data_IF_817891798352
#
_entry.id   IF_817891798352
#
_cell.length_a   1.000
_cell.length_b   1.000
_cell.length_c   1.000
_cell.angle_alpha   90.00
_cell.angle_beta   90.00
_cell.angle_gamma   90.00
#
_symmetry.space_group_name_H-M   'P 1'
#
loop_
_entity.id
_entity.type
_entity.pdbx_description
1 polymer ?
#
# COMPACT_ATOMS: atom_id res chain seq x y z
N UNK A 1 3.70 -49.93 -15.86
CA UNK A 1 2.65 -48.76 -15.38
C UNK A 1 3.77 -48.00 -14.79
N UNK A 2 3.73 -46.54 -15.19
CA UNK A 2 4.63 -45.65 -14.97
C UNK A 2 3.33 -44.69 -14.33
N UNK A 3 3.39 -44.59 -12.86
CA UNK A 3 2.65 -43.63 -12.04
C UNK A 3 3.94 -42.38 -12.58
N UNK A 4 2.77 -41.90 -13.05
CA UNK A 4 3.09 -40.02 -12.90
C UNK A 4 3.63 -39.54 -11.45
N UNK A 5 3.89 -38.95 -11.37
CA UNK A 5 3.88 -37.78 -9.74
C UNK A 5 3.14 -36.79 -10.33
N UNK A 6 1.34 -36.41 -9.95
CA UNK A 6 -0.18 -35.72 -9.28
C UNK A 6 0.86 -34.38 -9.19
N UNK A 7 0.79 -33.64 -10.31
CA UNK A 7 0.47 -32.40 -9.64
C UNK A 7 0.03 -31.90 -8.72
N UNK A 8 0.64 -31.99 -7.26
CA UNK A 8 0.10 -31.64 -5.96
C UNK A 8 1.03 -30.93 -4.93
N UNK A 9 2.17 -30.87 -5.59
CA UNK A 9 3.23 -29.87 -3.82
C UNK A 9 3.43 -28.89 -4.43
N UNK A 10 2.78 -28.12 -4.68
CA UNK A 10 3.33 -26.46 -5.48
C UNK A 10 2.24 -25.74 -4.31
N UNK A 11 1.19 -26.27 -3.31
CA UNK A 11 0.40 -25.24 -2.73
C UNK A 11 1.15 -25.63 -1.49
N UNK A 12 1.83 -26.26 -0.76
CA UNK A 12 2.45 -26.26 0.26
C UNK A 12 3.47 -25.26 1.33
N UNK A 13 4.11 -24.18 0.20
CA UNK A 13 5.48 -23.06 0.81
C UNK A 13 4.55 -21.98 1.17
N UNK A 14 5.04 -21.65 2.34
CA UNK A 14 3.92 -20.86 2.94
C UNK A 14 5.55 -19.36 2.96
N UNK A 15 4.92 -18.89 1.90
CA UNK A 15 5.62 -17.62 1.19
C UNK A 15 5.56 -16.31 2.79
N UNK A 16 7.51 -15.90 2.83
CA UNK A 16 7.67 -15.38 3.93
C UNK A 16 7.56 -13.69 2.98
N UNK A 17 6.27 -12.59 2.92
CA UNK A 17 6.81 -11.34 1.96
C UNK A 17 8.05 -10.25 2.13
N UNK A 18 8.16 -10.38 3.81
CA UNK A 18 9.65 -9.67 4.35
C UNK A 18 10.71 -9.86 3.77
N UNK A 19 11.17 -11.38 3.02
CA UNK A 19 12.19 -11.26 2.97
C UNK A 19 13.12 -11.24 1.92
N UNK A 20 13.86 -10.40 1.94
CA UNK A 20 14.30 -9.63 1.17
C UNK A 20 14.31 -9.99 -0.40
N UNK A 21 14.68 -11.08 -0.77
CA UNK A 21 14.23 -11.66 -2.23
C UNK A 21 12.54 -11.80 -2.21
N UNK A 22 11.98 -11.93 -1.92
CA UNK A 22 10.40 -11.80 -1.58
C UNK A 22 10.13 -10.59 -1.60
N UNK A 23 10.29 -9.37 -1.28
CA UNK A 23 10.38 -7.91 -1.09
C UNK A 23 10.50 -7.28 -2.89
N UNK A 24 11.68 -7.88 -3.50
CA UNK A 24 12.36 -7.84 -4.82
C UNK A 24 11.39 -8.15 -5.75
N UNK A 25 11.04 -9.44 -5.58
CA UNK A 25 10.59 -10.51 -6.60
C UNK A 25 8.96 -9.53 -6.42
N UNK A 26 7.67 -9.24 -4.87
CA UNK A 26 6.50 -8.76 -5.53
C UNK A 26 6.92 -7.46 -6.53
N UNK A 27 8.31 -6.49 -5.97
CA UNK A 27 8.07 -4.95 -6.56
C UNK A 27 8.33 -5.15 -8.02
N UNK A 28 9.27 -5.74 -8.34
CA UNK A 28 9.74 -6.09 -9.53
C UNK A 28 9.31 -7.58 -10.74
N UNK A 29 8.84 -8.40 -10.18
CA UNK A 29 7.68 -9.95 -10.80
C UNK A 29 7.10 -10.08 -10.14
N UNK A 30 5.78 -9.23 -9.76
CA UNK A 30 4.71 -9.38 -9.19
C UNK A 30 4.06 -10.83 -9.81
N UNK A 31 3.73 -10.40 -11.06
CA UNK A 31 3.01 -11.97 -11.65
C UNK A 31 3.97 -13.33 -11.36
N UNK A 32 5.00 -13.40 -10.99
CA UNK A 32 6.35 -14.59 -10.31
C UNK A 32 6.14 -14.93 -8.48
N UNK A 33 5.81 -13.45 -8.08
CA UNK A 33 5.55 -13.90 -6.27
C UNK A 33 4.14 -14.37 -6.38
N UNK A 34 2.97 -13.77 -7.32
CA UNK A 34 1.85 -14.58 -6.76
C UNK A 34 1.77 -15.66 -7.20
N UNK A 35 1.92 -16.24 -8.42
CA UNK A 35 2.48 -17.69 -9.05
C UNK A 35 2.76 -18.56 -8.30
N UNK A 36 3.75 -18.39 -7.18
CA UNK A 36 4.24 -19.20 -6.04
C UNK A 36 3.48 -20.12 -5.62
N UNK A 37 2.59 -18.74 -4.30
CA UNK A 37 1.67 -19.65 -3.66
C UNK A 37 0.75 -18.64 -3.27
N UNK A 38 -0.55 -19.31 -2.74
CA UNK A 38 -1.59 -18.58 -1.89
C UNK A 38 -1.51 -18.41 -0.64
N UNK A 39 -0.42 -19.16 -0.02
CA UNK A 39 -0.15 -19.02 1.18
C UNK A 39 0.67 -18.07 1.70
N UNK A 40 0.46 -17.06 2.40
CA UNK A 40 1.10 -16.41 2.93
C UNK A 40 1.51 -16.32 4.39
N UNK A 41 2.89 -16.30 5.23
CA UNK A 41 3.19 -15.95 6.31
C UNK A 41 2.73 -15.06 7.14
N UNK A 42 1.63 -15.40 8.64
CA UNK A 42 0.54 -14.53 8.88
C UNK A 42 1.03 -13.17 9.36
N UNK A 43 1.96 -13.32 10.37
CA UNK A 43 2.83 -12.43 10.99
C UNK A 43 3.58 -11.06 9.95
N UNK A 44 3.81 -11.62 9.03
CA UNK A 44 4.48 -10.65 7.73
C UNK A 44 3.14 -9.67 7.14
N UNK A 45 2.35 -10.95 7.27
CA UNK A 45 0.74 -9.83 6.96
C UNK A 45 0.63 -8.96 7.46
N UNK A 46 0.42 -9.53 8.85
CA UNK A 46 0.01 -8.32 10.05
C UNK A 46 0.65 -6.96 10.34
N UNK A 47 2.50 -7.25 9.84
CA UNK A 47 3.20 -5.89 10.21
C UNK A 47 3.04 -5.23 8.53
N UNK A 48 2.70 -6.05 7.42
CA UNK A 48 2.78 -5.16 6.21
C UNK A 48 1.48 -4.18 6.73
N UNK A 49 0.24 -4.87 6.81
CA UNK A 49 -0.74 -4.32 7.13
C UNK A 49 -0.85 -3.00 8.16
N UNK A 50 0.09 -3.66 9.38
CA UNK A 50 0.20 -2.20 9.91
C UNK A 50 0.62 -1.04 9.67
N UNK A 51 2.06 -1.57 8.86
CA UNK A 51 2.69 -0.49 8.06
C UNK A 51 1.77 0.25 7.11
N UNK A 52 1.13 -0.14 6.03
CA UNK A 52 0.03 0.85 5.41
C UNK A 52 -0.94 1.52 6.42
N UNK A 53 -1.03 1.09 8.05
CA UNK A 53 -2.36 1.94 8.94
C UNK A 53 -1.21 3.02 8.99
N UNK A 54 0.07 2.82 9.41
CA UNK A 54 0.65 4.24 9.46
C UNK A 54 0.94 4.99 8.70
N UNK A 55 1.35 4.51 7.54
CA UNK A 55 1.49 5.67 5.97
C UNK A 55 -0.32 6.38 5.93
N UNK A 56 -1.68 5.42 6.56
CA UNK A 56 -2.69 6.54 6.44
C UNK A 56 -2.94 7.46 7.24
N UNK A 57 -1.56 7.27 7.99
CA UNK A 57 -2.39 8.66 9.11
C UNK A 57 -1.30 9.71 8.94
N UNK A 58 0.21 8.79 8.10
CA UNK A 58 1.05 10.00 7.66
C UNK A 58 0.38 10.83 6.40
N UNK A 59 -0.78 10.10 5.93
CA UNK A 59 -1.47 10.67 4.76
C UNK A 59 -2.22 11.99 5.08
N UNK A 60 -2.93 11.68 6.21
CA UNK A 60 -4.01 12.31 7.21
C UNK A 60 -3.36 13.54 7.72
N UNK A 61 -1.86 13.27 8.21
CA UNK A 61 -1.12 14.60 8.87
C UNK A 61 -0.82 15.69 7.77
N UNK A 62 -0.62 15.41 6.20
CA UNK A 62 -0.21 15.91 5.36
C UNK A 62 -1.45 16.59 4.97
N UNK A 63 -2.82 15.91 4.78
CA UNK A 63 -3.63 16.61 4.56
C UNK A 63 -4.29 17.70 5.54
N UNK A 64 -4.00 17.26 6.64
CA UNK A 64 -4.20 18.77 7.29
C UNK A 64 -3.08 20.00 7.32
N UNK A 65 -1.65 19.43 7.34
CA UNK A 65 -0.62 20.59 7.01
C UNK A 65 -1.34 21.69 5.45
N UNK A 66 -1.69 20.59 4.54
CA UNK A 66 -2.22 21.20 3.13
C UNK A 66 -3.88 21.95 3.73
N UNK A 67 -4.19 21.71 4.38
CA UNK A 67 -5.07 22.54 4.91
C UNK A 67 -5.34 23.67 5.91
N UNK A 68 -4.16 23.81 6.53
CA UNK A 68 -3.98 24.92 7.49
C UNK A 68 -3.72 25.80 6.61
N UNK A 69 -2.33 25.40 5.62
CA UNK A 69 -1.52 26.28 4.49
C UNK A 69 -3.05 27.35 3.80
N UNK A 70 -3.88 26.44 3.24
CA UNK A 70 -5.08 27.21 2.62
C UNK A 70 -6.19 28.05 4.04
N UNK A 71 -6.47 28.00 4.59
CA UNK A 71 -7.31 28.30 5.87
C UNK A 71 -6.67 29.32 6.97
N UNK A 72 -5.50 29.25 6.74
CA UNK A 72 -5.02 29.86 7.87
C UNK A 72 -5.66 29.70 9.76
N UNK A 73 -6.36 28.43 10.11
CA UNK A 73 -6.28 27.94 11.28
C UNK A 73 -4.89 26.89 11.66
N UNK A 74 -4.82 27.64 13.39
CA UNK A 74 -3.90 26.37 13.63
C UNK A 74 -4.34 25.05 13.80
N UNK A 75 -3.69 24.05 13.19
CA UNK A 75 -3.84 22.73 13.34
C UNK A 75 -3.90 22.38 14.49
N UNK A 76 -4.81 21.33 14.98
CA UNK A 76 -4.90 20.48 16.86
C UNK A 76 -3.76 19.67 16.57
N UNK A 77 -2.46 19.58 15.19
CA UNK A 77 -1.97 18.67 15.20
C UNK A 77 -0.24 19.35 15.40
N UNK A 78 0.02 20.62 15.56
CA UNK A 78 1.30 21.15 15.58
C UNK A 78 1.91 20.44 16.68
N UNK A 79 1.55 20.24 17.71
CA UNK A 79 2.51 19.50 18.76
C UNK A 79 2.68 18.10 18.27
N UNK A 80 2.09 17.33 17.24
CA UNK A 80 2.61 16.33 16.91
C UNK A 80 3.70 16.13 15.53
N UNK A 81 3.71 17.62 15.38
CA UNK A 81 4.72 17.33 13.66
C UNK A 81 6.13 18.45 14.41
N UNK A 82 6.03 18.88 15.34
CA UNK A 82 7.02 19.90 15.69
C UNK A 82 8.27 18.97 16.45
N UNK A 83 8.36 17.52 16.81
CA UNK A 83 9.12 16.86 17.10
C UNK A 83 9.55 15.34 16.56
N UNK A 84 10.22 14.62 16.04
CA UNK A 84 10.16 13.58 15.77
C UNK A 84 9.85 12.41 16.44
N UNK A 85 9.71 12.34 17.86
CA UNK A 85 9.54 11.87 18.67
C UNK A 85 7.93 11.89 18.75
N UNK A 86 7.25 12.90 18.84
CA UNK A 86 5.68 12.87 18.93
C UNK A 86 5.29 12.51 17.54
N UNK A 87 5.68 12.87 16.30
CA UNK A 87 5.52 12.42 15.20
C UNK A 87 5.15 10.88 15.15
N UNK A 88 6.64 10.48 15.52
CA UNK A 88 6.49 8.71 15.51
C UNK A 88 5.33 7.87 16.31
N UNK A 89 5.41 8.82 17.78
CA UNK A 89 4.22 8.55 18.58
C UNK A 89 2.94 8.15 17.87
N UNK A 90 2.68 9.22 17.10
CA UNK A 90 1.22 9.52 16.92
C UNK A 90 0.91 8.41 15.45
N UNK A 91 2.07 8.42 14.71
CA UNK A 91 1.72 7.43 13.71
C UNK A 91 1.55 6.15 13.98
N UNK A 92 2.63 5.71 15.01
CA UNK A 92 2.91 4.25 14.89
C UNK A 92 1.27 4.19 15.83
N UNK A 93 1.01 4.65 17.13
CA UNK A 93 0.09 4.54 17.58
C UNK A 93 -1.31 4.59 17.00
N UNK A 94 -1.31 5.63 16.45
CA UNK A 94 -3.05 5.28 15.50
C UNK A 94 -2.79 4.76 14.05
N UNK A 95 -1.27 4.41 14.03
CA UNK A 95 -1.36 3.10 13.02
C UNK A 95 -2.11 1.69 13.06
N UNK A 96 -2.35 1.28 14.30
CA UNK A 96 -3.16 0.28 14.62
C UNK A 96 -3.99 0.58 14.26
N UNK A 97 -5.06 1.78 14.73
CA UNK A 97 -6.31 1.80 14.51
C UNK A 97 -6.96 1.89 13.10
N UNK A 98 -6.04 1.99 12.38
CA UNK A 98 -6.33 2.85 11.02
C UNK A 98 -5.69 1.11 10.00
N UNK A 99 -5.00 1.01 10.88
CA UNK A 99 -5.00 -0.37 9.98
C UNK A 99 -5.67 -1.76 9.97
N UNK A 100 -6.87 -1.20 11.12
CA UNK A 100 -7.91 -2.25 11.41
C UNK A 100 -9.00 -2.23 10.61
N UNK A 101 -8.96 -0.52 10.67
CA UNK A 101 -10.38 0.02 9.43
C UNK A 101 -9.95 -0.42 8.28
N UNK A 102 -8.48 0.05 7.87
CA UNK A 102 -8.32 -0.18 6.23
C UNK A 102 -8.31 -1.90 5.85
N UNK A 103 -8.23 -3.26 6.68
CA UNK A 103 -8.09 -4.26 6.92
C UNK A 103 -9.50 -4.33 6.29
N UNK A 104 -10.74 -4.12 6.96
CA UNK A 104 -12.03 -4.16 6.72
C UNK A 104 -12.55 -3.63 5.77
N UNK A 105 -12.26 -2.34 5.39
CA UNK A 105 -12.96 -1.30 4.17
C UNK A 105 -11.89 -2.13 3.05
N UNK A 106 -10.92 -1.65 3.19
CA UNK A 106 -10.31 -1.99 2.14
C UNK A 106 -9.94 -3.39 1.75
N UNK A 107 -10.01 -4.27 2.37
CA UNK A 107 -10.20 -5.64 1.89
C UNK A 107 -11.84 -6.15 1.32
N UNK A 108 -12.68 -5.45 1.79
CA UNK A 108 -14.32 -5.60 1.05
C UNK A 108 -14.51 -5.23 -0.01
N UNK A 109 -13.80 -4.06 -0.26
CA UNK A 109 -13.29 -2.95 -1.33
C UNK A 109 -13.34 -3.77 -2.69
N UNK A 110 -12.11 -4.44 -2.29
CA UNK A 110 -10.61 -5.25 -3.10
C UNK A 110 -11.61 -6.60 -3.43
N UNK A 111 -12.13 -7.02 -2.84
CA UNK A 111 -12.95 -8.70 -2.96
C UNK A 111 -14.25 -7.73 -3.61
N UNK A 112 -14.96 -6.70 -3.46
CA UNK A 112 -16.04 -6.30 -4.73
C UNK A 112 -15.29 -6.28 -5.90
N UNK A 113 -14.27 -5.81 -6.37
CA UNK A 113 -13.47 -5.16 -7.74
C UNK A 113 -13.30 -7.20 -8.28
N UNK A 114 -12.95 -7.72 -7.59
CA UNK A 114 -12.55 -9.24 -7.67
C UNK A 114 -14.04 -9.74 -8.32
N UNK A 115 -15.00 -9.35 -7.68
CA UNK A 115 -16.56 -10.38 -8.05
C UNK A 115 -16.78 -9.60 -9.39
N UNK A 116 -16.30 -8.08 -9.25
CA UNK A 116 -16.98 -6.93 -10.55
C UNK A 116 -16.35 -7.84 -12.01
N UNK A 117 -14.48 -8.74 -11.52
CA UNK A 117 -14.21 -9.05 -12.80
C UNK A 117 -14.15 -10.57 -12.73
N UNK A 118 -15.41 -11.01 -12.14
CA UNK A 118 -15.60 -12.40 -12.68
C UNK A 118 -15.42 -13.64 -11.94
N UNK A 119 -14.47 -12.90 -10.28
CA UNK A 119 -13.43 -14.01 -9.15
C UNK A 119 -15.06 -14.54 -8.97
N UNK A 120 -15.37 -16.06 -9.17
CA UNK A 120 -16.57 -16.71 -8.67
C UNK A 120 -15.93 -16.80 -7.06
N UNK A 121 -16.76 -16.49 -5.49
CA UNK A 121 -16.52 -17.20 -4.38
C UNK A 121 -14.79 -16.51 -4.39
N UNK A 122 -14.42 -15.07 -4.18
CA UNK A 122 -13.22 -15.44 -3.35
C UNK A 122 -12.96 -15.05 -2.16
N UNK A 123 -11.99 -15.98 -1.56
CA UNK A 123 -12.52 -16.24 -0.33
C UNK A 123 -11.55 -14.45 -0.10
N UNK A 124 -12.36 -14.20 1.48
CA UNK A 124 -12.05 -12.32 1.83
C UNK A 124 -10.67 -12.44 2.28
N UNK A 125 -9.71 -13.63 3.06
CA UNK A 125 -8.92 -13.58 3.61
C UNK A 125 -8.01 -13.59 2.87
N UNK A 126 -7.99 -14.51 1.67
CA UNK A 126 -6.54 -13.92 0.84
C UNK A 126 -6.81 -12.85 -0.14
N UNK A 127 -7.94 -12.72 -0.38
CA UNK A 127 -8.77 -10.97 -0.94
C UNK A 127 -7.94 -9.79 0.51
N UNK A 128 -7.76 -10.00 0.84
CA UNK A 128 -6.90 -8.76 2.22
C UNK A 128 -5.72 -9.17 1.88
N UNK A 129 -5.08 -10.44 1.52
CA UNK A 129 -3.94 -10.58 1.55
C UNK A 129 -3.06 -10.26 0.83
N UNK A 130 -4.06 -10.40 -0.41
CA UNK A 130 -3.49 -9.82 -1.94
C UNK A 130 -3.43 -8.07 -1.45
N UNK A 131 -4.74 -7.21 -1.43
CA UNK A 131 -4.59 -6.15 -0.78
C UNK A 131 -3.15 -5.59 -0.49
N UNK A 132 -3.37 -6.06 0.80
CA UNK A 132 -2.08 -5.65 1.66
C UNK A 132 -0.70 -5.77 1.34
N UNK A 133 -0.29 -6.80 0.04
CA UNK A 133 0.33 -7.15 -0.76
C UNK A 133 1.07 -5.89 -1.65
N UNK A 134 -0.16 -5.62 -2.53
CA UNK A 134 -0.43 -4.62 -3.36
C UNK A 134 0.04 -2.97 -3.13
N UNK A 135 -0.60 -2.81 -1.35
CA UNK A 135 -0.02 -1.63 -0.93
C UNK A 135 0.77 -1.42 -0.27
N UNK A 136 1.63 -2.44 0.09
CA UNK A 136 3.14 -3.05 0.83
C UNK A 136 3.97 -2.17 -0.41
N UNK A 137 4.06 -1.98 -1.38
CA UNK A 137 4.61 -1.66 -2.68
C UNK A 137 4.68 -0.08 -2.94
N UNK A 138 3.32 0.50 -2.33
CA UNK A 138 3.03 2.18 -2.29
C UNK A 138 4.02 2.25 -0.88
N UNK A 139 3.71 2.08 -0.01
CA UNK A 139 3.68 1.88 1.73
C UNK A 139 5.24 1.62 1.86
N UNK A 140 5.92 0.78 1.76
CA UNK A 140 6.88 0.72 2.32
C UNK A 140 8.62 1.87 1.91
N UNK A 141 8.32 2.40 0.34
CA UNK A 141 8.75 3.66 -0.11
C UNK A 141 8.75 4.55 0.85
N UNK A 142 7.78 4.91 1.21
CA UNK A 142 7.25 6.09 2.15
C UNK A 142 7.46 6.13 3.77
N UNK A 143 7.49 4.66 3.94
CA UNK A 143 8.25 4.55 5.47
C UNK A 143 9.71 4.51 5.57
N UNK A 144 10.07 4.19 4.23
CA UNK A 144 11.84 4.15 4.19
C UNK A 144 12.11 5.92 4.16
N UNK A 145 11.16 6.85 3.10
CA UNK A 145 12.03 7.91 2.86
C UNK A 145 11.63 9.19 4.07
N UNK A 146 10.02 8.76 5.15
CA UNK A 146 10.44 9.12 6.18
C UNK A 146 11.15 8.84 7.43
N UNK A 147 11.75 7.56 7.18
CA UNK A 147 12.86 7.10 8.17
C UNK A 147 14.32 8.06 7.79
N UNK A 148 14.62 8.37 6.56
CA UNK A 148 15.72 8.90 6.40
C UNK A 148 15.16 10.40 6.76
N UNK A 149 14.24 11.01 5.91
CA UNK A 149 13.63 12.08 6.66
C UNK A 149 13.70 12.41 8.16
N UNK A 150 14.17 11.26 9.28
CA UNK A 150 13.94 11.44 10.41
C UNK A 150 15.40 11.88 11.20
N UNK A 151 16.14 11.56 10.08
CA UNK A 151 18.09 11.73 10.30
C UNK A 151 18.44 12.77 9.50
N UNK A 152 17.68 13.41 8.71
CA UNK A 152 17.68 14.86 7.89
C UNK A 152 17.46 16.08 8.20
N UNK A 153 16.23 15.90 8.59
CA UNK A 153 15.67 17.33 9.40
C UNK A 153 15.32 17.59 11.25
N UNK A 154 15.59 18.45 11.71
CA UNK A 154 14.63 18.33 13.03
C UNK A 154 13.56 18.10 13.33
N UNK A 155 12.75 18.13 12.44
CA UNK A 155 11.47 17.73 12.96
C UNK A 155 10.82 17.45 11.53
N UNK A 156 9.55 17.33 11.38
CA UNK A 156 8.25 16.47 10.49
C UNK A 156 7.95 17.98 9.95
N UNK A 157 7.78 18.62 10.26
CA UNK A 157 7.20 20.22 9.50
C UNK A 157 8.50 20.50 8.78
N UNK A 158 9.56 20.83 8.94
CA UNK A 158 11.03 21.47 8.20
C UNK A 158 10.64 20.32 7.05
N UNK A 159 10.80 18.87 7.48
CA UNK A 159 11.05 17.20 6.47
C UNK A 159 9.63 17.94 5.26
N UNK A 160 8.55 18.24 5.75
CA UNK A 160 7.66 18.69 4.77
C UNK A 160 7.49 19.39 4.06
N UNK A 161 8.18 20.98 4.39
CA UNK A 161 8.30 21.95 3.66
C UNK A 161 9.44 22.16 2.73
N UNK A 162 10.76 21.41 3.19
CA UNK A 162 11.99 21.70 2.53
C UNK A 162 11.94 19.99 1.31
N UNK A 163 11.19 19.44 1.35
CA UNK A 163 11.68 17.74 1.21
C UNK A 163 11.14 17.52 -0.49
N UNK A 164 11.68 18.53 -1.27
CA UNK A 164 10.60 18.18 -2.98
C UNK A 164 10.93 17.40 -3.49
N UNK A 165 12.31 16.37 -3.78
CA UNK A 165 12.76 15.87 -4.45
C UNK A 165 12.36 14.33 -3.75
N UNK A 166 12.60 14.37 -2.27
CA UNK A 166 11.87 13.10 -1.84
C UNK A 166 10.45 12.72 -1.59
N UNK A 167 9.75 14.03 -1.48
CA UNK A 167 8.03 13.87 -1.46
C UNK A 167 7.32 13.17 -3.14
N UNK A 168 8.41 13.10 -4.07
CA UNK A 168 8.00 12.52 -5.16
C UNK A 168 8.06 11.27 -5.46
N UNK A 169 8.97 10.33 -4.74
CA UNK A 169 9.76 9.63 -4.18
C UNK A 169 8.54 7.97 -4.71
N UNK A 170 7.38 8.69 -3.62
CA UNK A 170 6.25 7.45 -3.51
C UNK A 170 5.61 7.46 -5.15
N UNK A 171 5.79 8.66 -6.08
CA UNK A 171 4.48 8.75 -6.98
C UNK A 171 5.00 7.91 -7.74
N UNK A 172 6.21 7.18 -8.45
CA UNK A 172 6.14 5.59 -9.38
C UNK A 172 5.76 4.52 -8.61
N UNK A 173 6.09 4.53 -7.32
CA UNK A 173 5.55 3.39 -6.82
C UNK A 173 3.92 3.10 -6.31
N UNK A 174 2.84 4.58 -6.31
CA UNK A 174 1.43 4.52 -6.57
C UNK A 174 0.89 3.77 -7.88
N UNK A 175 1.71 3.95 -8.95
CA UNK A 175 1.48 3.53 -10.15
C UNK A 175 1.94 2.30 -10.30
N UNK A 176 3.36 1.78 -9.59
CA UNK A 176 3.71 0.72 -9.52
C UNK A 176 2.24 -0.52 -8.30
N UNK A 177 2.14 -0.24 -7.44
CA UNK A 177 1.29 -0.81 -6.74
C UNK A 177 -0.37 -1.23 -7.72
N UNK A 178 -0.81 -0.54 -8.66
CA UNK A 178 -2.10 -0.93 -9.25
C UNK A 178 -1.61 -2.11 -10.29
N UNK A 179 -0.13 -1.56 -10.76
CA UNK A 179 0.10 -2.93 -11.93
C UNK A 179 0.43 -4.25 -10.75
N UNK A 180 1.23 -4.29 -9.67
CA UNK A 180 1.17 -5.51 -8.39
C UNK A 180 -0.30 -6.03 -8.20
N UNK A 181 -1.37 -4.93 -8.24
CA UNK A 181 -2.78 -5.50 -7.71
C UNK A 181 -3.16 -6.19 -8.18
N UNK A 182 -3.46 -5.46 -10.24
CA UNK A 182 -3.58 -6.55 -11.07
C UNK A 182 -2.95 -7.71 -11.02
N UNK A 183 -1.83 -7.84 -11.14
CA UNK A 183 -1.32 -8.97 -11.31
C UNK A 183 -1.61 -10.14 -10.11
N UNK A 184 -1.86 -9.26 -9.03
CA UNK A 184 -2.26 -10.37 -7.82
C UNK A 184 -3.77 -11.03 -8.05
N UNK A 185 -4.73 -9.57 -8.51
CA UNK A 185 -5.80 -10.23 -8.79
C UNK A 185 -6.31 -11.21 -10.13
N UNK A 186 -5.03 -10.96 -11.41
CA UNK A 186 -5.39 -11.79 -12.21
C UNK A 186 -4.34 -13.34 -12.22
N UNK A 187 -3.26 -13.52 -11.36
CA UNK A 187 -2.43 -14.65 -10.93
C UNK A 187 -2.89 -15.37 -9.93
N UNK A 188 -3.94 -14.81 -8.63
CA UNK A 188 -4.48 -15.42 -7.40
C UNK A 188 -5.83 -16.11 -7.80
N UNK A 189 -6.55 -15.08 -8.47
CA UNK A 189 -8.12 -15.12 -8.36
C UNK A 189 -8.86 -15.70 -10.05
N UNK A 190 -7.41 -16.02 -10.95
CA UNK A 190 -7.79 -16.26 -12.58
C UNK A 190 -9.34 -15.38 -12.95
N UNK A 191 -8.98 -13.94 -12.48
CA UNK A 191 -9.96 -13.40 -13.16
C UNK A 191 -9.92 -12.73 -14.64
N UNK A 192 -11.10 -12.54 -15.22
CA UNK A 192 -11.12 -12.06 -16.97
C UNK A 192 -10.82 -10.36 -17.14
N UNK A 193 -11.32 -9.77 -18.44
CA UNK A 193 -10.27 -8.45 -18.83
C UNK A 193 -11.03 -7.60 -18.22
N UNK A 194 -12.24 -7.56 -17.02
CA UNK A 194 -12.53 -6.53 -16.54
C UNK A 194 -11.09 -6.33 -15.23
N UNK A 195 -10.40 -7.42 -15.19
CA UNK A 195 -9.55 -7.07 -13.87
C UNK A 195 -8.51 -5.93 -14.27
N UNK A 196 -8.62 -5.82 -15.66
CA UNK A 196 -7.50 -4.60 -16.28
C UNK A 196 -8.04 -3.08 -15.32
N UNK A 197 -9.42 -3.13 -15.98
CA UNK A 197 -10.56 -1.49 -15.98
C UNK A 197 -10.13 -1.63 -14.31
N UNK A 198 -10.47 -2.32 -13.14
CA UNK A 198 -11.23 -2.06 -11.72
C UNK A 198 -9.54 -1.90 -10.71
N UNK A 199 -8.47 -2.53 -11.14
CA UNK A 199 -7.14 -2.64 -10.70
C UNK A 199 -6.09 -2.16 -11.24
N UNK A 200 -6.54 -1.58 -12.57
CA UNK A 200 -5.47 -0.83 -13.06
C UNK A 200 -5.78 0.42 -13.75
N UNK A 201 -6.57 0.39 -14.24
CA UNK A 201 -7.13 1.72 -15.54
C UNK A 201 -8.07 2.84 -14.34
N UNK A 202 -9.11 2.07 -13.99
CA UNK A 202 -9.59 2.96 -12.79
C UNK A 202 -8.93 3.37 -11.76
N UNK A 203 -8.04 2.96 -10.92
CA UNK A 203 -7.06 3.56 -10.13
C UNK A 203 -6.09 4.74 -10.90
N UNK A 204 -5.54 4.03 -11.96
CA UNK A 204 -4.30 4.90 -12.82
C UNK A 204 -5.14 6.60 -12.72
N UNK A 205 -6.55 6.41 -13.23
CA UNK A 205 -7.07 7.58 -14.10
C UNK A 205 -7.17 8.48 -12.50
N UNK A 206 -7.91 7.79 -11.51
CA UNK A 206 -7.85 8.58 -10.33
C UNK A 206 -6.81 9.39 -9.80
N UNK A 207 -5.70 8.49 -9.86
CA UNK A 207 -4.81 9.17 -8.97
C UNK A 207 -4.05 10.71 -10.11
N UNK A 208 -4.11 10.21 -11.33
CA UNK A 208 -3.68 11.37 -12.54
C UNK A 208 -5.04 12.37 -12.48
N UNK A 209 -5.78 12.25 -11.89
CA UNK A 209 -6.86 13.37 -11.72
C UNK A 209 -6.38 14.19 -10.82
N UNK A 210 -6.32 13.48 -9.62
CA UNK A 210 -6.47 13.99 -8.03
C UNK A 210 -4.42 14.17 -8.66
N UNK A 211 -3.81 14.09 -8.54
CA UNK A 211 -2.33 14.62 -8.75
C UNK A 211 -2.54 15.89 -10.11
N UNK A 212 -3.50 15.67 -10.86
CA UNK A 212 -3.67 17.32 -11.91
C UNK A 212 -4.53 18.11 -11.27
N UNK A 213 -5.12 17.51 -10.25
CA UNK A 213 -6.17 19.03 -9.74
C UNK A 213 -5.29 19.47 -8.74
N UNK A 214 -4.38 19.06 -8.11
CA UNK A 214 -3.35 19.50 -6.85
C UNK A 214 -2.94 19.82 -7.51
N UNK A 215 -2.11 19.79 -8.83
CA UNK A 215 -1.07 20.82 -9.55
C UNK A 215 -1.80 21.84 -10.19
N UNK A 216 -2.98 21.99 -10.58
CA UNK A 216 -3.70 23.27 -11.19
C UNK A 216 -4.08 24.04 -9.96
N UNK A 217 -4.56 23.63 -8.79
CA UNK A 217 -4.31 24.32 -7.61
C UNK A 217 -3.27 24.81 -7.09
N UNK A 218 -2.10 24.96 -7.74
CA UNK A 218 -0.67 25.25 -6.85
C UNK A 218 -0.15 25.83 -7.69
N UNK A 219 -0.50 26.11 -8.96
CA UNK A 219 0.21 26.62 -10.01
C UNK A 219 -0.36 28.14 -10.33
#
# INVERSE_FOLDING_TARGET
>A
MNIEPTVETQDNEIIKPLQPKQVFTLFFQPKKFFSQSKNYHHQSIIVIAYLIGVVTVMDRIDQQLLRAETTNRTSFMSSAVDSWSSYWLWVLGMGIISAAFGWLIQGWWYKKRLQFSGAKEADPQLARHVYVLQSFVFALPIVITTAIQTFLYPNYIEAYNQSTVLGFISVPFLFLSCWVSYRGATQVFHTNGWAKFWFLGLPILFYVLIIGVFSALIS
#
